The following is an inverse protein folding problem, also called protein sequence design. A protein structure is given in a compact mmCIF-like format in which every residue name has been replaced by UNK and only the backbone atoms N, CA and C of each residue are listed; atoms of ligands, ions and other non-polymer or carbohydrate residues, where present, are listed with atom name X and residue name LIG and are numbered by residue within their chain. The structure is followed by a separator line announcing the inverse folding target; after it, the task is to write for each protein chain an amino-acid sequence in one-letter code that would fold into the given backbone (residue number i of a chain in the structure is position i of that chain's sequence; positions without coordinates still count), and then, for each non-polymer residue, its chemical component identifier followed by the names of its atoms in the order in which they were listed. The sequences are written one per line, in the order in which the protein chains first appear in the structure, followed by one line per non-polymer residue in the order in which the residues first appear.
data_IF_310264055739
#
_entry.id   IF_310264055739
#
_cell.length_a   1.000
_cell.length_b   1.000
_cell.length_c   1.000
_cell.angle_alpha   90.00
_cell.angle_beta   90.00
_cell.angle_gamma   90.00
#
_symmetry.space_group_name_H-M   'P 1'
#
loop_
_entity.id
_entity.type
_entity.pdbx_description
1 polymer ?
#
# COMPACT_ATOMS: atom_id res chain seq x y z
N UNK A 1 16.94 -52.91 11.79
CA UNK A 1 16.16 -52.86 10.29
C UNK A 1 15.43 -51.96 10.26
N UNK A 2 15.82 -50.73 10.20
CA UNK A 2 16.32 -49.41 9.23
C UNK A 2 15.54 -49.27 8.39
N UNK A 3 15.00 -48.24 8.46
CA UNK A 3 14.25 -47.61 6.89
C UNK A 3 14.70 -46.16 7.50
N UNK A 4 15.65 -45.39 6.41
CA UNK A 4 16.27 -44.21 6.51
C UNK A 4 15.21 -43.15 6.12
N UNK A 5 14.84 -41.59 6.57
CA UNK A 5 14.26 -40.79 5.44
C UNK A 5 15.09 -40.51 4.34
N UNK A 6 14.62 -40.58 3.51
CA UNK A 6 15.09 -40.12 2.13
C UNK A 6 15.48 -38.82 2.04
N UNK A 7 17.31 -38.16 1.73
CA UNK A 7 17.46 -36.78 2.01
C UNK A 7 16.42 -36.03 0.72
N UNK A 8 16.41 -34.60 1.26
CA UNK A 8 15.86 -33.67 1.00
C UNK A 8 16.78 -32.93 -0.38
N UNK A 9 16.52 -33.28 -2.04
CA UNK A 9 17.44 -32.83 -3.13
C UNK A 9 17.89 -31.42 -3.18
N UNK A 10 19.00 -30.94 -2.98
CA UNK A 10 19.48 -29.08 -3.42
C UNK A 10 18.46 -28.38 -4.60
N UNK A 11 17.28 -28.30 -4.29
CA UNK A 11 17.16 -27.01 -5.03
C UNK A 11 18.14 -25.53 -5.57
N UNK A 12 18.25 -25.69 -6.78
CA UNK A 12 19.28 -24.65 -7.59
C UNK A 12 18.94 -23.73 -6.92
N UNK A 13 20.39 -23.01 -6.63
CA UNK A 13 20.70 -21.29 -6.11
C UNK A 13 20.15 -20.53 -7.32
N UNK A 14 19.15 -20.53 -7.38
CA UNK A 14 18.72 -19.08 -7.53
C UNK A 14 18.59 -17.97 -6.21
N UNK A 15 19.23 -16.97 -6.66
CA UNK A 15 19.01 -15.80 -6.02
C UNK A 15 17.79 -15.19 -6.30
N UNK A 16 17.02 -14.73 -4.96
CA UNK A 16 15.45 -13.91 -5.29
C UNK A 16 15.84 -12.88 -5.26
N UNK A 17 15.03 -12.60 -5.92
CA UNK A 17 14.84 -10.59 -5.81
C UNK A 17 14.86 -10.06 -4.71
N UNK A 18 13.76 -10.60 -3.45
CA UNK A 18 14.19 -10.90 -1.62
C UNK A 18 15.16 -10.51 -1.40
N UNK A 19 16.31 -11.54 -1.81
CA UNK A 19 17.45 -11.34 -0.82
C UNK A 19 18.78 -10.41 -1.77
N UNK A 20 18.45 -9.90 -3.26
CA UNK A 20 19.50 -8.70 -3.46
C UNK A 20 19.02 -7.68 -2.91
N UNK A 21 17.79 -7.62 -2.51
CA UNK A 21 17.35 -6.27 -1.71
C UNK A 21 17.33 -6.18 -0.89
N UNK A 22 17.47 -7.51 0.27
CA UNK A 22 18.07 -7.38 1.70
C UNK A 22 19.76 -7.62 1.36
N UNK A 23 20.54 -7.37 0.41
CA UNK A 23 21.64 -7.37 0.31
C UNK A 23 22.18 -5.90 0.69
N UNK A 24 21.10 -5.25 -0.32
CA UNK A 24 21.56 -3.73 -0.88
C UNK A 24 21.26 -2.68 0.73
N UNK A 25 20.45 -2.86 1.28
CA UNK A 25 19.66 -2.54 2.47
C UNK A 25 21.15 -2.31 3.51
N UNK A 26 21.86 -3.58 3.77
CA UNK A 26 23.53 -3.79 4.69
C UNK A 26 24.20 -2.86 3.89
N UNK A 27 24.60 -2.37 2.76
CA UNK A 27 25.71 -1.85 2.22
C UNK A 27 25.53 -0.27 2.10
N UNK A 28 24.45 0.38 2.76
CA UNK A 28 23.90 1.51 2.36
C UNK A 28 24.58 2.58 3.71
N UNK A 29 23.92 1.65 4.54
CA UNK A 29 24.00 2.65 5.99
C UNK A 29 25.84 3.48 6.82
N UNK A 30 25.70 2.86 6.26
CA UNK A 30 27.45 3.50 6.34
C UNK A 30 28.23 4.56 5.77
N UNK A 31 27.73 5.38 4.99
CA UNK A 31 28.58 6.02 3.86
C UNK A 31 27.74 7.78 3.78
N UNK A 32 26.93 7.73 4.11
CA UNK A 32 25.89 9.46 4.74
C UNK A 32 26.23 9.54 5.70
N UNK A 33 27.42 9.64 6.43
CA UNK A 33 27.41 10.54 7.83
C UNK A 33 29.04 10.90 7.76
N UNK A 34 29.42 12.07 6.37
CA UNK A 34 30.42 12.85 6.69
C UNK A 34 30.15 13.80 5.96
N UNK A 35 29.15 15.20 6.53
CA UNK A 35 29.02 16.69 5.91
C UNK A 35 28.04 16.98 6.64
N UNK A 36 27.77 17.87 7.71
CA UNK A 36 26.93 18.98 8.33
C UNK A 36 27.69 19.02 10.06
N UNK A 37 28.40 19.57 10.66
CA UNK A 37 27.94 20.50 11.30
C UNK A 37 28.12 20.64 12.90
N UNK A 38 28.89 21.23 13.90
CA UNK A 38 29.06 21.34 15.25
C UNK A 38 27.51 21.95 15.36
N UNK A 39 27.33 21.52 16.87
CA UNK A 39 26.89 22.06 17.61
C UNK A 39 25.90 22.83 17.64
N UNK A 40 24.20 22.31 17.54
CA UNK A 40 23.50 22.95 18.72
C UNK A 40 22.91 21.64 19.21
N UNK A 41 22.73 21.82 21.02
CA UNK A 41 21.79 20.97 21.84
C UNK A 41 20.04 20.99 21.36
N UNK A 42 20.03 19.65 20.21
CA UNK A 42 18.96 19.91 19.75
C UNK A 42 17.88 19.60 21.34
N UNK A 43 17.64 20.64 21.68
CA UNK A 43 15.98 20.26 22.63
C UNK A 43 15.33 19.19 22.15
N UNK A 44 15.07 18.19 23.13
CA UNK A 44 14.25 16.93 22.53
C UNK A 44 13.31 17.51 22.66
N UNK A 45 12.40 18.17 21.86
CA UNK A 45 10.64 18.61 21.51
C UNK A 45 10.36 16.87 20.95
N UNK A 46 10.28 16.02 21.58
CA UNK A 46 9.24 14.70 21.10
C UNK A 46 7.88 15.85 20.80
N UNK A 47 8.08 15.93 19.40
CA UNK A 47 6.85 15.67 18.48
C UNK A 47 5.88 14.80 18.37
N UNK A 48 5.03 14.91 19.28
CA UNK A 48 4.41 14.02 19.08
C UNK A 48 4.10 13.51 17.40
N UNK A 49 4.75 13.36 16.96
CA UNK A 49 4.70 12.39 15.61
C UNK A 49 3.35 11.28 15.98
N UNK A 50 1.94 11.75 15.43
CA UNK A 50 1.00 10.68 15.13
C UNK A 50 1.34 9.83 14.72
N UNK A 51 1.30 8.75 15.49
CA UNK A 51 1.86 7.03 15.03
C UNK A 51 1.00 6.88 13.91
N UNK A 52 1.77 6.97 12.36
CA UNK A 52 0.85 7.09 11.06
C UNK A 52 0.80 5.22 10.90
N UNK A 53 1.75 4.55 11.94
CA UNK A 53 1.50 3.21 11.36
C UNK A 53 0.33 2.54 11.83
N UNK A 54 -0.66 3.06 12.54
CA UNK A 54 -1.90 2.66 12.96
C UNK A 54 -3.28 3.51 12.45
N UNK A 55 -3.36 4.28 11.60
CA UNK A 55 -4.49 4.94 10.90
C UNK A 55 -5.31 4.14 10.56
N UNK A 56 -4.59 3.51 9.88
CA UNK A 56 -5.60 1.79 9.03
C UNK A 56 -6.70 1.25 9.95
N UNK A 57 -6.35 0.76 11.03
CA UNK A 57 -6.30 -0.12 11.88
C UNK A 57 -7.62 0.50 12.64
N UNK A 58 -7.10 1.89 13.25
CA UNK A 58 -7.93 2.37 13.94
C UNK A 58 -8.92 2.88 13.23
N UNK A 59 -9.00 3.34 12.03
CA UNK A 59 -10.46 3.58 11.17
C UNK A 59 -11.27 2.11 10.83
N UNK A 60 -10.26 0.64 10.83
CA UNK A 60 -11.03 -0.62 10.37
C UNK A 60 -11.85 -1.21 12.01
N UNK A 61 -11.01 -0.22 12.90
CA UNK A 61 -12.13 -0.82 14.44
C UNK A 61 -13.58 0.23 14.38
N UNK A 62 -13.85 1.04 13.49
CA UNK A 62 -14.96 1.64 13.91
C UNK A 62 -16.34 0.74 13.08
N UNK A 63 -17.33 1.10 13.37
CA UNK A 63 -18.62 0.66 12.51
C UNK A 63 -18.68 0.67 11.04
N UNK A 64 -18.94 -0.35 10.27
CA UNK A 64 -19.01 0.06 8.95
C UNK A 64 -19.81 0.79 8.30
N UNK A 65 -19.91 1.32 7.71
CA UNK A 65 -20.74 2.05 6.75
C UNK A 65 -20.94 1.49 5.57
N UNK A 66 -22.49 1.65 4.97
CA UNK A 66 -23.43 0.97 3.62
C UNK A 66 -23.33 2.00 2.69
N UNK A 67 -23.28 3.96 3.28
CA UNK A 67 -23.57 5.00 2.29
C UNK A 67 -23.10 4.91 1.35
N UNK A 68 -21.45 4.27 0.90
CA UNK A 68 -20.70 4.31 -0.23
C UNK A 68 -21.62 3.50 -1.06
N UNK A 69 -22.79 2.63 -1.00
CA UNK A 69 -23.11 1.49 -2.17
C UNK A 69 -24.40 2.26 -2.86
N UNK A 70 -24.36 2.21 -3.65
CA UNK A 70 -25.15 2.66 -4.78
C UNK A 70 -26.95 1.93 -4.57
N UNK A 71 -27.67 2.94 -4.22
CA UNK A 71 -29.35 2.13 -3.89
C UNK A 71 -29.60 2.05 -4.87
N UNK A 72 -29.69 2.90 -6.03
CA UNK A 72 -30.59 2.92 -7.49
C UNK A 72 -29.43 2.53 -8.66
N UNK A 73 -29.37 0.99 -8.84
CA UNK A 73 -28.27 0.62 -9.65
C UNK A 73 -29.06 0.60 -11.34
N UNK A 74 -30.06 0.62 -11.52
CA UNK A 74 -31.04 0.78 -13.03
C UNK A 74 -30.12 -0.40 -13.65
N UNK A 75 -29.60 -0.94 -13.46
CA UNK A 75 -29.14 -2.02 -14.08
C UNK A 75 -30.11 -2.68 -15.47
N UNK A 76 -29.28 -2.87 -16.39
CA UNK A 76 -30.20 -3.19 -17.83
C UNK A 76 -30.22 -4.45 -17.80
N UNK A 77 -31.56 -5.26 -17.54
CA UNK A 77 -31.63 -6.81 -17.55
C UNK A 77 -31.01 -7.58 -18.62
N UNK A 78 -30.70 -6.78 -20.19
CA UNK A 78 -29.67 -7.90 -21.24
C UNK A 78 -28.88 -7.55 -20.78
N UNK A 79 -27.88 -7.04 -20.37
CA UNK A 79 -26.61 -6.87 -19.96
C UNK A 79 -26.28 -7.58 -17.92
N UNK A 80 -26.92 -7.72 -17.45
CA UNK A 80 -26.71 -8.13 -16.14
C UNK A 80 -25.90 -7.21 -15.10
N UNK A 81 -25.07 -5.46 -15.55
CA UNK A 81 -23.72 -5.48 -14.89
C UNK A 81 -23.96 -3.99 -15.72
N UNK A 82 -24.52 -3.52 -16.84
CA UNK A 82 -24.64 -1.89 -17.23
C UNK A 82 -25.98 -1.59 -16.67
N UNK A 83 -25.68 0.09 -16.95
CA UNK A 83 -26.82 0.95 -17.07
C UNK A 83 -26.06 1.35 -18.05
N UNK A 84 -26.79 1.61 -19.14
CA UNK A 84 -26.45 1.89 -20.26
C UNK A 84 -27.03 3.80 -20.38
N UNK A 85 -27.57 3.65 -19.18
CA UNK A 85 -29.04 5.58 -19.52
C UNK A 85 -27.87 6.56 -18.68
N UNK A 86 -26.43 6.03 -17.23
CA UNK A 86 -25.25 6.72 -17.06
C UNK A 86 -23.76 5.60 -17.35
N UNK A 87 -23.34 6.96 -17.64
CA UNK A 87 -21.71 6.23 -17.86
C UNK A 87 -20.52 7.14 -17.56
N UNK A 88 -19.47 7.19 -17.39
CA UNK A 88 -18.57 7.72 -16.58
C UNK A 88 -17.03 7.07 -16.16
N UNK A 89 -16.50 8.24 -15.84
CA UNK A 89 -14.90 7.94 -15.62
C UNK A 89 -14.42 8.91 -14.67
N UNK A 90 -13.38 8.48 -14.02
CA UNK A 90 -12.60 9.46 -13.12
C UNK A 90 -11.17 9.94 -14.43
N UNK A 91 -10.82 10.85 -13.99
CA UNK A 91 -9.63 11.61 -14.45
C UNK A 91 -8.18 10.76 -13.83
N UNK A 92 -8.03 9.95 -12.90
CA UNK A 92 -7.37 8.95 -12.31
C UNK A 92 -8.04 7.82 -11.44
N UNK A 93 -7.58 6.77 -11.45
CA UNK A 93 -7.89 5.94 -10.71
C UNK A 93 -7.40 5.97 -8.85
N UNK A 94 -6.14 6.92 -8.73
CA UNK A 94 -5.79 7.55 -7.18
C UNK A 94 -5.31 8.58 -7.00
N UNK A 95 -5.23 9.52 -5.83
CA UNK A 95 -5.07 10.60 -5.73
C UNK A 95 -4.64 11.17 -4.27
N UNK A 96 -3.83 11.35 -4.08
CA UNK A 96 -2.80 12.10 -2.38
C UNK A 96 -3.55 13.17 -1.94
N UNK A 97 -3.82 13.31 -0.77
CA UNK A 97 -4.31 14.64 0.01
C UNK A 97 -3.93 15.92 -0.80
N UNK A 98 -4.77 16.70 -0.84
CA UNK A 98 -4.75 17.71 -1.68
C UNK A 98 -4.54 17.97 -3.24
N UNK A 99 -4.57 16.48 -3.80
CA UNK A 99 -4.59 16.59 -5.15
C UNK A 99 -5.71 16.85 -6.11
N UNK A 100 -6.03 17.22 -6.78
CA UNK A 100 -7.04 17.05 -7.99
C UNK A 100 -7.61 15.75 -8.55
N UNK A 101 -8.72 15.36 -8.25
CA UNK A 101 -9.41 14.38 -9.35
C UNK A 101 -11.24 14.99 -10.06
N UNK A 102 -11.33 14.52 -11.28
CA UNK A 102 -12.31 14.69 -11.99
C UNK A 102 -13.18 13.88 -12.43
N UNK A 103 -14.43 13.82 -11.86
CA UNK A 103 -15.34 12.97 -12.33
C UNK A 103 -15.81 13.62 -13.83
N UNK A 104 -16.31 12.67 -14.61
CA UNK A 104 -16.42 12.99 -16.31
C UNK A 104 -17.79 11.50 -16.09
N UNK A 105 -18.89 12.67 -16.63
CA UNK A 105 -20.69 12.00 -16.57
C UNK A 105 -21.28 11.91 -18.12
N UNK A 106 -21.68 10.68 -18.76
CA UNK A 106 -22.07 10.98 -19.49
C UNK A 106 -23.69 10.62 -19.66
N UNK A 107 -25.40 10.93 -19.87
CA UNK A 107 -26.01 10.66 -19.66
C UNK A 107 -26.66 10.39 -20.94
#
# INVERSE_FOLDING_TARGET
MNQTPEADSPGDGKISRRDLLRGAIALGAGAALSGCGTGRATQNLKLKTKDSSNLVRRENERPGSRDWMLERTRIDPATKYRCPWIEGYCSRTSARAGEKMSFHVST
#
